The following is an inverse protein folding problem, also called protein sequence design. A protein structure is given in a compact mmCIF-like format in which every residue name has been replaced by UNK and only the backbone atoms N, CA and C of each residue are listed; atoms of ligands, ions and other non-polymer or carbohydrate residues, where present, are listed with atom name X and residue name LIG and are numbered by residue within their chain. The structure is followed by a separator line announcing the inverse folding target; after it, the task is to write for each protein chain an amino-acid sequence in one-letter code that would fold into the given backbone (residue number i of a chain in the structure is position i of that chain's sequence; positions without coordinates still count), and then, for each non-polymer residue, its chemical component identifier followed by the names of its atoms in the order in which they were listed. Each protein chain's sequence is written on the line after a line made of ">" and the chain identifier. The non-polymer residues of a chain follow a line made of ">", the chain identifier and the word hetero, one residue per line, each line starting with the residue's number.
data_IF_553330718365
#
_entry.id   IF_553330718365
#
_cell.length_a   1.000
_cell.length_b   1.000
_cell.length_c   1.000
_cell.angle_alpha   90.00
_cell.angle_beta   90.00
_cell.angle_gamma   90.00
#
_symmetry.space_group_name_H-M   'P 1'
#
loop_
_entity.id
_entity.type
_entity.pdbx_description
1 polymer ?
#
# COMPACT_ATOMS: atom_id res chain seq x y z
N UNK A 1 -5.89 2.45 4.73
CA UNK A 1 -6.87 3.30 3.65
C UNK A 1 -7.72 2.48 3.16
N UNK A 2 -8.67 3.09 2.89
CA UNK A 2 -9.90 2.45 1.83
C UNK A 2 -9.95 3.64 0.74
N UNK A 3 -10.27 3.09 -0.67
CA UNK A 3 -10.61 3.58 -1.65
C UNK A 3 -12.06 4.09 -1.86
N UNK A 4 -12.34 5.12 -2.91
CA UNK A 4 -14.00 5.34 -2.86
C UNK A 4 -14.52 4.48 -3.73
N UNK A 5 -13.45 3.35 -4.67
CA UNK A 5 -13.91 2.36 -5.87
C UNK A 5 -14.22 0.89 -4.75
N UNK A 6 -13.96 0.58 -3.44
CA UNK A 6 -13.93 -0.21 -2.77
C UNK A 6 -13.81 0.40 -1.42
N UNK A 7 -14.38 0.21 -0.46
CA UNK A 7 -14.17 0.77 1.17
C UNK A 7 -13.77 -0.44 2.07
N UNK A 8 -14.27 -1.55 1.51
CA UNK A 8 -14.18 -3.08 2.29
C UNK A 8 -13.01 -3.09 2.51
N UNK A 9 -11.78 -2.72 1.31
CA UNK A 9 -10.57 -3.07 1.41
C UNK A 9 -9.67 -1.95 1.70
N UNK A 10 -8.71 -2.77 2.90
CA UNK A 10 -8.06 -1.69 3.84
C UNK A 10 -6.77 -1.51 3.08
N UNK A 11 -6.10 -0.53 2.35
CA UNK A 11 -5.01 -0.77 2.07
C UNK A 11 -4.13 -0.42 3.19
N UNK A 12 -2.58 -0.98 3.94
CA UNK A 12 -1.92 -0.49 4.83
C UNK A 12 -0.99 0.29 4.26
N UNK A 13 -0.73 1.84 4.69
CA UNK A 13 0.24 2.55 3.75
C UNK A 13 1.35 2.73 4.71
N UNK A 14 2.58 2.70 3.98
CA UNK A 14 4.01 2.76 5.26
C UNK A 14 4.96 3.65 4.32
N UNK A 15 5.73 4.35 4.91
CA UNK A 15 6.60 5.44 4.53
C UNK A 15 8.34 4.89 4.88
N UNK A 16 8.83 3.69 4.88
CA UNK A 16 9.94 3.21 5.17
C UNK A 16 11.38 3.93 4.88
N UNK A 17 12.21 4.44 5.21
CA UNK A 17 13.63 4.34 5.14
C UNK A 17 13.89 3.36 4.49
N UNK A 18 14.64 3.38 2.87
CA UNK A 18 15.64 2.44 2.36
C UNK A 18 16.78 2.74 2.54
N UNK A 19 17.95 2.24 2.04
CA UNK A 19 19.19 2.63 1.82
C UNK A 19 19.15 3.36 -0.03
N UNK A 20 18.02 3.54 -0.69
CA UNK A 20 17.97 4.19 -1.65
C UNK A 20 16.68 5.26 -1.51
N UNK A 21 16.37 5.62 -0.38
CA UNK A 21 15.47 6.86 0.24
C UNK A 21 14.19 6.27 0.79
N UNK A 22 13.67 7.11 0.81
CA UNK A 22 12.41 7.45 1.34
C UNK A 22 10.95 6.93 0.24
N UNK A 23 10.70 5.84 0.22
CA UNK A 23 9.21 5.24 -0.51
C UNK A 23 7.88 5.12 -0.17
N UNK A 24 7.16 5.04 -0.56
CA UNK A 24 5.55 5.05 -0.24
C UNK A 24 5.01 3.94 -0.51
N UNK A 25 4.91 2.79 0.24
CA UNK A 25 4.71 1.42 -0.07
C UNK A 25 3.08 1.38 0.27
N UNK A 26 2.09 0.40 -0.50
CA UNK A 26 0.83 0.12 -0.13
C UNK A 26 0.82 -1.40 -0.19
N UNK A 27 0.29 -1.71 0.61
CA UNK A 27 0.04 -3.20 0.85
C UNK A 27 -1.51 -3.45 1.07
N UNK A 28 -1.86 -4.53 0.60
CA UNK A 28 -3.11 -4.99 0.07
C UNK A 28 -3.45 -6.58 0.48
N UNK A 29 -4.23 -6.65 1.48
CA UNK A 29 -4.56 -8.22 1.30
C UNK A 29 -5.99 -8.29 1.13
N UNK A 30 -6.29 -9.41 -0.58
CA UNK A 30 -7.50 -9.95 -0.79
C UNK A 30 -7.25 -11.00 -1.22
N UNK A 31 -8.35 -11.45 -0.58
CA UNK A 31 -8.56 -13.55 -1.06
C UNK A 31 -6.90 -13.97 -0.53
N UNK A 32 -6.37 -13.74 0.66
CA UNK A 32 -5.33 -14.53 0.66
C UNK A 32 -3.82 -14.23 -0.17
N UNK A 33 -4.13 -12.88 -1.24
CA UNK A 33 -3.54 -12.97 -2.20
C UNK A 33 -2.78 -11.50 -1.30
N UNK A 34 -1.30 -11.18 -1.30
CA UNK A 34 -0.51 -9.65 -0.73
C UNK A 34 -0.29 -9.02 -1.91
N UNK A 35 -0.75 -8.04 -2.32
CA UNK A 35 -0.66 -6.83 -3.18
C UNK A 35 0.70 -5.67 -2.99
N UNK A 36 1.66 -5.81 -3.32
CA UNK A 36 2.66 -4.20 -3.04
C UNK A 36 2.54 -3.19 -3.96
N UNK A 37 2.21 -2.20 -3.63
CA UNK A 37 2.12 -1.47 -4.88
C UNK A 37 2.97 0.02 -4.55
N UNK A 38 3.41 0.77 -5.14
CA UNK A 38 4.56 2.14 -4.84
C UNK A 38 3.39 3.62 -5.32
N UNK A 39 3.30 4.06 -3.98
CA UNK A 39 2.85 5.53 -4.71
C UNK A 39 3.99 6.35 -5.43
N UNK A 40 3.08 6.64 -6.94
CA UNK A 40 3.64 7.88 -7.35
C UNK A 40 3.80 9.31 -6.34
N UNK A 41 5.32 9.51 -6.99
CA UNK A 41 5.29 10.96 -6.34
C UNK A 41 4.44 11.97 -6.51
#
# INVERSE_FOLDING_TARGET
>A
MTTHADHRIWQDVYRPMTAMGMVYLKLTVIDDLLIVSFKEL
#
